data_IF_991860530227
#
_entry.id   IF_991860530227
#
_cell.length_a   1.000
_cell.length_b   1.000
_cell.length_c   1.000
_cell.angle_alpha   90.00
_cell.angle_beta   90.00
_cell.angle_gamma   90.00
#
_symmetry.space_group_name_H-M   'P 1'
#
loop_
_entity.id
_entity.type
_entity.pdbx_description
1 polymer ?
#
# COMPACT_ATOMS: atom_id res chain seq x y z
N UNK A 1 -10.53 -56.50 -1.24
CA UNK A 1 -9.43 -55.26 -0.83
C UNK A 1 -8.89 -55.17 -2.00
N UNK A 2 -9.30 -53.74 -2.37
CA UNK A 2 -8.95 -52.79 -3.91
C UNK A 2 -7.94 -51.72 -3.01
N UNK A 3 -6.26 -51.73 -3.03
CA UNK A 3 -6.06 -50.62 -2.65
C UNK A 3 -5.96 -49.22 -3.71
N UNK A 4 -6.60 -48.40 -3.33
CA UNK A 4 -6.94 -47.16 -3.62
C UNK A 4 -5.19 -46.70 -3.87
N UNK A 5 -4.81 -46.81 -5.00
CA UNK A 5 -3.42 -46.27 -5.14
C UNK A 5 -3.96 -44.53 -5.50
N UNK A 6 -3.40 -43.89 -3.84
CA UNK A 6 -3.91 -42.43 -4.26
C UNK A 6 -2.65 -42.28 -4.70
N UNK A 7 -3.01 -41.45 -6.11
CA UNK A 7 -1.56 -41.41 -6.71
C UNK A 7 -2.13 -39.68 -6.40
N UNK A 8 -1.22 -39.33 -5.97
CA UNK A 8 -0.96 -37.93 -5.48
C UNK A 8 -1.24 -37.02 -6.41
N UNK A 9 -2.32 -36.21 -7.02
CA UNK A 9 -2.83 -35.35 -7.78
C UNK A 9 -2.09 -34.10 -7.97
N UNK A 10 -0.88 -34.40 -8.33
CA UNK A 10 0.45 -33.39 -8.46
C UNK A 10 -0.76 -31.84 -9.72
N UNK A 11 -1.06 -31.02 -9.01
CA UNK A 11 -2.15 -29.93 -9.58
C UNK A 11 -0.41 -29.12 -9.87
N UNK A 12 -0.54 -29.22 -11.41
CA UNK A 12 0.66 -28.87 -11.58
C UNK A 12 0.68 -27.01 -11.65
N UNK A 13 -0.05 -26.22 -11.23
CA UNK A 13 -0.31 -24.87 -10.91
C UNK A 13 -0.88 -24.77 -10.02
N UNK A 14 -0.66 -25.13 -8.91
CA UNK A 14 -0.62 -25.01 -7.74
C UNK A 14 0.33 -23.53 -6.70
N UNK A 15 -0.16 -22.90 -6.30
CA UNK A 15 0.72 -21.60 -6.13
C UNK A 15 1.62 -22.31 -4.54
N UNK A 16 2.78 -22.29 -4.54
CA UNK A 16 3.53 -22.89 -3.14
C UNK A 16 2.81 -21.44 -2.35
N UNK A 17 2.96 -21.42 -0.85
CA UNK A 17 3.71 -20.79 0.11
C UNK A 17 4.89 -21.08 0.25
N UNK A 18 5.25 -19.23 1.08
CA UNK A 18 6.88 -19.68 0.98
C UNK A 18 7.31 -20.53 1.88
N UNK A 19 8.73 -21.01 2.12
CA UNK A 19 8.46 -21.90 3.27
C UNK A 19 8.64 -21.10 4.95
N UNK A 20 9.08 -20.13 4.91
CA UNK A 20 8.99 -19.07 6.00
C UNK A 20 8.77 -17.70 5.77
N UNK A 21 8.33 -16.83 6.61
CA UNK A 21 7.75 -15.29 6.62
C UNK A 21 8.85 -14.26 7.44
N UNK A 22 9.43 -15.30 8.13
CA UNK A 22 10.53 -14.14 8.71
C UNK A 22 12.23 -15.05 8.79
N UNK A 23 12.56 -13.97 8.87
CA UNK A 23 14.55 -14.12 8.83
C UNK A 23 15.24 -13.33 10.00
N UNK A 24 16.03 -14.12 10.53
CA UNK A 24 16.45 -13.30 11.88
C UNK A 24 17.78 -12.82 11.11
N UNK A 25 18.42 -11.91 11.52
CA UNK A 25 19.65 -10.72 11.28
C UNK A 25 20.09 -10.42 12.61
N UNK A 26 20.51 -11.61 13.17
CA UNK A 26 21.17 -11.29 15.13
C UNK A 26 19.42 -10.87 15.57
N UNK A 27 19.74 -9.74 16.52
CA UNK A 27 18.91 -9.60 17.52
C UNK A 27 17.52 -9.28 16.23
N UNK A 28 18.05 -8.85 15.19
CA UNK A 28 16.89 -8.28 14.23
C UNK A 28 16.03 -9.15 13.41
N UNK A 29 14.44 -9.23 13.82
CA UNK A 29 13.79 -10.59 12.65
C UNK A 29 12.85 -9.13 11.84
N UNK A 30 13.96 -10.17 10.65
CA UNK A 30 13.44 -9.13 9.39
C UNK A 30 12.01 -9.66 8.80
N UNK A 31 10.51 -9.37 8.96
CA UNK A 31 9.34 -9.39 8.23
C UNK A 31 9.15 -9.80 7.28
N UNK A 32 8.73 -10.47 6.27
CA UNK A 32 8.26 -10.04 4.80
C UNK A 32 6.93 -8.94 4.78
N UNK A 33 6.13 -9.16 5.44
CA UNK A 33 5.01 -8.48 5.56
C UNK A 33 5.01 -6.88 5.84
N UNK A 34 6.06 -6.72 6.84
CA UNK A 34 6.73 -5.18 7.15
C UNK A 34 7.65 -4.72 5.90
N UNK A 35 8.18 -5.51 5.01
CA UNK A 35 8.56 -5.20 4.24
C UNK A 35 7.76 -4.53 2.85
N UNK A 36 6.82 -5.64 2.39
CA UNK A 36 5.39 -5.57 1.94
C UNK A 36 5.16 -3.80 2.52
N UNK A 37 4.69 -4.09 3.80
CA UNK A 37 3.89 -2.35 4.08
C UNK A 37 5.08 -1.78 3.44
N UNK A 38 6.34 -1.31 3.71
CA UNK A 38 7.21 -0.33 3.55
C UNK A 38 7.38 0.20 2.23
N UNK A 39 7.39 -1.26 1.34
CA UNK A 39 7.26 -1.11 -0.14
C UNK A 39 5.61 -0.75 -0.75
N UNK A 40 4.50 -0.90 0.10
CA UNK A 40 3.02 0.11 -0.14
C UNK A 40 3.38 1.35 0.21
N UNK A 41 3.67 1.65 1.50
CA UNK A 41 4.15 3.47 1.47
C UNK A 41 4.78 4.48 0.67
N UNK A 42 6.47 3.43 0.58
CA UNK A 42 7.20 3.91 -0.32
C UNK A 42 6.12 4.12 -1.78
N UNK A 43 5.39 3.10 -2.54
CA UNK A 43 4.98 3.12 -4.07
C UNK A 43 3.80 4.29 -4.12
N UNK A 44 2.95 4.36 -2.37
CA UNK A 44 1.84 5.51 -2.39
C UNK A 44 2.23 6.69 -2.33
N UNK A 45 3.39 7.00 -1.51
CA UNK A 45 3.91 8.24 -1.38
C UNK A 45 4.47 8.54 -2.83
N UNK A 46 5.52 8.05 -3.54
CA UNK A 46 6.03 8.33 -4.76
C UNK A 46 4.84 8.69 -5.95
N UNK A 47 3.60 7.62 -5.94
CA UNK A 47 3.13 7.75 -6.87
C UNK A 47 1.95 8.60 -6.71
N UNK A 48 1.76 9.13 -5.60
CA UNK A 48 0.41 10.06 -5.07
C UNK A 48 1.32 11.20 -5.20
N UNK A 49 2.52 11.51 -4.91
CA UNK A 49 3.36 12.84 -5.49
C UNK A 49 3.54 13.38 -6.97
N UNK A 50 3.45 12.07 -7.28
CA UNK A 50 3.57 12.25 -9.52
C UNK A 50 2.59 13.05 -9.71
N UNK A 51 1.16 12.28 -9.04
CA UNK A 51 0.35 12.54 -9.15
C UNK A 51 -0.24 13.99 -8.65
N UNK A 52 -0.05 14.60 -7.23
CA UNK A 52 -0.20 15.64 -6.79
C UNK A 52 0.15 16.96 -7.86
N UNK A 53 1.97 16.50 -8.59
CA UNK A 53 2.34 17.84 -9.45
C UNK A 53 1.67 17.30 -10.86
N UNK A 54 1.40 16.27 -11.13
CA UNK A 54 0.41 16.35 -12.21
C UNK A 54 -1.04 16.99 -12.23
N UNK A 55 -1.19 17.59 -11.00
CA UNK A 55 -2.48 18.38 -10.64
C UNK A 55 -2.67 19.78 -10.34
N UNK A 56 -1.14 20.13 -10.40
CA UNK A 56 -0.49 21.72 -10.44
C UNK A 56 -0.27 21.45 -8.84
N UNK A 57 0.26 20.65 -8.02
CA UNK A 57 0.49 20.88 -6.67
C UNK A 57 1.99 21.08 -6.52
N UNK A 58 2.76 21.71 -5.48
CA UNK A 58 4.13 21.62 -4.97
C UNK A 58 4.66 20.26 -4.86
N UNK A 59 5.85 20.55 -5.43
CA UNK A 59 6.50 18.98 -5.49
C UNK A 59 7.19 18.69 -3.42
N UNK A 60 7.19 17.50 -2.76
CA UNK A 60 7.53 17.07 -1.60
C UNK A 60 5.87 17.29 -0.62
N UNK A 61 4.76 18.20 -1.06
CA UNK A 61 3.32 18.12 -0.16
C UNK A 61 3.23 16.59 0.23
N UNK A 62 2.94 15.40 -0.45
CA UNK A 62 2.53 14.55 -0.26
C UNK A 62 3.75 13.76 1.31
N UNK A 63 4.78 13.53 0.70
CA UNK A 63 6.12 13.16 1.64
C UNK A 63 5.77 14.08 3.24
N UNK A 64 5.46 15.60 3.16
CA UNK A 64 4.98 16.51 4.45
C UNK A 64 3.94 15.52 4.72
N UNK A 65 3.08 15.72 3.84
CA UNK A 65 1.63 14.94 4.75
C UNK A 65 1.63 13.78 5.07
N UNK A 66 2.69 12.48 4.37
CA UNK A 66 2.79 11.43 5.19
C UNK A 66 3.82 11.69 6.30
N UNK A 67 4.66 12.72 6.34
CA UNK A 67 5.16 12.81 7.95
C UNK A 67 4.54 12.74 8.98
N UNK A 68 2.81 13.15 8.67
CA UNK A 68 2.31 13.70 10.09
C UNK A 68 1.44 12.11 10.05
N UNK A 69 0.91 12.18 8.80
CA UNK A 69 -0.86 10.73 8.99
C UNK A 69 0.03 9.50 9.11
N UNK A 70 1.45 8.91 8.82
CA UNK A 70 2.27 7.42 9.26
C UNK A 70 2.55 7.56 10.82
N UNK A 71 3.07 8.77 11.78
CA UNK A 71 3.07 8.78 13.04
C UNK A 71 2.14 8.65 13.91
N UNK A 72 0.88 9.61 13.17
CA UNK A 72 -0.27 9.60 13.83
C UNK A 72 -0.91 8.02 13.82
N UNK A 73 -1.12 7.44 12.38
CA UNK A 73 -1.59 6.04 12.35
C UNK A 73 -1.11 4.88 13.13
N UNK A 74 0.47 4.91 13.17
CA UNK A 74 0.87 4.07 13.96
C UNK A 74 0.70 4.19 15.59
N UNK A 75 0.40 5.58 16.51
CA UNK A 75 -0.10 5.68 17.51
C UNK A 75 -1.80 5.21 17.33
N UNK A 76 -2.14 5.75 16.44
CA UNK A 76 -3.87 5.00 16.63
C UNK A 76 -4.33 3.71 16.50
N UNK A 77 -3.26 3.55 15.72
CA UNK A 77 -3.31 1.63 15.67
C UNK A 77 -3.18 1.07 17.02
N UNK A 78 -2.29 1.92 17.61
CA UNK A 78 -1.50 0.90 19.15
C UNK A 78 -2.76 1.37 20.01
N UNK A 79 -3.65 2.85 20.35
CA UNK A 79 -4.34 3.40 20.95
C UNK A 79 -5.66 2.20 20.69
N UNK A 80 -5.84 2.05 19.03
CA UNK A 80 -7.31 1.47 19.49
C UNK A 80 -7.10 -0.13 19.91
N UNK A 81 -6.56 -0.96 19.46
CA UNK A 81 -5.75 -2.19 20.21
C UNK A 81 -5.49 -2.20 21.89
N UNK A 82 -4.98 -1.02 22.17
CA UNK A 82 -4.84 -0.83 23.83
C UNK A 82 -6.43 -1.17 24.31
N UNK A 83 -7.42 -0.15 23.46
CA UNK A 83 -8.92 0.28 23.88
C UNK A 83 -9.47 -1.21 24.06
N UNK A 84 -9.66 -2.02 23.13
CA UNK A 84 -10.13 -3.23 21.89
C UNK A 84 -9.78 -4.42 23.14
N UNK A 85 -8.60 -4.24 23.20
CA UNK A 85 -7.91 -5.50 24.45
C UNK A 85 -7.55 -5.09 25.26
N UNK A 86 -8.13 -4.05 26.07
CA UNK A 86 -7.24 -3.66 27.32
C UNK A 86 -7.40 -4.62 28.34
N UNK A 87 -7.82 -6.30 28.74
CA UNK A 87 -7.76 -7.15 29.05
C UNK A 87 -6.42 -7.97 29.24
N UNK A 88 -5.63 -7.96 28.30
CA UNK A 88 -4.22 -8.00 27.40
C UNK A 88 -3.27 -7.13 28.38
N UNK A 89 -3.66 -6.00 28.69
CA UNK A 89 -2.97 -4.96 29.52
C UNK A 89 -2.80 -4.60 30.70
N UNK A 90 -4.44 -4.45 31.13
CA UNK A 90 -4.82 -4.30 32.54
C UNK A 90 -5.38 -4.63 33.38
N UNK A 91 -5.36 -6.47 33.13
CA UNK A 91 -6.09 -7.58 33.83
C UNK A 91 -4.94 -7.84 35.18
N UNK A 92 -5.52 -8.68 36.09
CA UNK A 92 -4.42 -9.03 37.29
C UNK A 92 -3.93 -10.22 36.82
N UNK A 93 -2.21 -10.02 36.79
CA UNK A 93 -1.14 -10.17 36.90
C UNK A 93 -0.39 -9.20 35.25
N UNK A 94 -1.00 -8.89 34.84
CA UNK A 94 -0.69 -8.21 33.44
C UNK A 94 0.15 -6.82 33.82
N UNK A 95 0.66 -6.24 32.92
CA UNK A 95 2.06 -5.49 33.12
C UNK A 95 1.43 -3.85 31.84
N UNK A 96 0.70 -2.82 33.02
CA UNK A 96 -0.01 -1.70 32.18
C UNK A 96 1.32 -1.04 30.82
N UNK A 97 2.04 -1.35 31.39
CA UNK A 97 3.29 -0.55 30.44
C UNK A 97 3.60 -0.93 29.41
N UNK A 98 3.28 -2.37 29.45
CA UNK A 98 3.44 -2.98 27.52
C UNK A 98 2.38 -2.70 26.68
N UNK A 99 1.79 -1.66 27.45
CA UNK A 99 0.82 -1.13 26.42
C UNK A 99 1.47 0.44 25.30
N UNK A 100 2.42 0.30 25.78
CA UNK A 100 3.49 0.83 24.86
C UNK A 100 4.22 0.43 23.81
N UNK A 101 4.38 -0.84 24.22
CA UNK A 101 5.53 -1.73 23.13
C UNK A 101 5.02 -2.14 21.96
N UNK A 102 4.91 -1.15 21.31
CA UNK A 102 4.47 -1.16 19.47
C UNK A 102 5.06 -2.21 18.50
N UNK A 103 6.26 -2.78 19.47
CA UNK A 103 7.24 -3.78 19.22
C UNK A 103 7.15 -4.84 18.76
N UNK A 104 5.73 -5.18 20.00
CA UNK A 104 5.06 -6.89 20.27
C UNK A 104 3.91 -6.66 19.48
N UNK A 105 3.44 -5.95 18.02
CA UNK A 105 2.22 -6.44 17.85
C UNK A 105 1.17 -5.18 18.59
N UNK A 106 -0.28 -5.74 17.90
CA UNK A 106 -1.06 -5.43 18.48
C UNK A 106 -1.21 -3.99 17.54
N UNK A 107 -1.44 -3.77 16.05
CA UNK A 107 -2.01 -2.61 15.90
C UNK A 107 -3.23 -2.53 15.21
N UNK A 108 -4.38 -1.89 15.47
CA UNK A 108 -6.05 -2.04 15.21
C UNK A 108 -6.04 -0.81 13.84
N UNK A 109 -6.18 -1.50 12.74
CA UNK A 109 -6.31 -0.72 11.20
C UNK A 109 -7.43 0.26 11.34
N UNK A 110 -8.40 0.28 12.60
CA UNK A 110 -9.40 1.35 12.45
C UNK A 110 -9.22 2.60 13.31
N UNK A 111 -7.99 2.09 14.18
CA UNK A 111 -7.36 3.09 15.06
C UNK A 111 -6.82 3.85 13.86
N UNK A 112 -5.60 3.05 13.00
CA UNK A 112 -5.01 3.61 12.18
C UNK A 112 -5.14 4.34 11.26
N UNK A 113 -6.11 3.82 10.45
CA UNK A 113 -7.16 4.70 9.43
C UNK A 113 -7.38 6.08 10.12
N UNK A 114 -8.10 6.20 11.46
CA UNK A 114 -9.12 7.38 12.05
C UNK A 114 -7.68 8.29 12.21
N UNK A 115 -6.65 8.10 12.78
CA UNK A 115 -5.62 9.18 13.39
C UNK A 115 -4.85 8.96 11.86
N UNK A 116 -4.59 8.51 11.61
CA UNK A 116 -3.75 8.70 10.53
C UNK A 116 -4.65 9.68 8.98
N UNK A 117 -5.35 9.87 9.33
CA UNK A 117 -6.82 10.86 8.43
C UNK A 117 -6.90 12.53 9.32
N UNK A 118 -6.86 12.53 10.38
CA UNK A 118 -6.29 12.98 11.76
C UNK A 118 -4.97 14.22 11.10
N UNK A 119 -3.86 13.02 11.18
CA UNK A 119 -2.45 13.67 10.79
C UNK A 119 -2.60 14.33 9.15
N UNK A 120 -3.26 13.67 8.34
CA UNK A 120 -3.52 13.91 7.20
C UNK A 120 -4.14 15.39 6.95
N UNK A 121 -5.16 15.68 7.66
CA UNK A 121 -6.13 16.55 7.52
C UNK A 121 -5.33 18.09 8.41
N UNK A 122 -4.14 17.76 9.40
CA UNK A 122 -3.33 18.90 10.19
C UNK A 122 -2.74 19.70 9.01
N UNK A 123 -1.47 18.53 8.67
CA UNK A 123 -0.88 18.41 7.64
C UNK A 123 -1.65 19.43 6.32
N UNK A 124 -2.61 19.42 5.77
CA UNK A 124 -3.64 19.87 4.72
C UNK A 124 -3.58 21.11 5.07
N UNK A 125 -4.45 21.48 6.48
CA UNK A 125 -4.57 22.67 7.15
C UNK A 125 -3.59 23.24 7.30
N UNK A 126 -2.57 22.98 7.61
CA UNK A 126 -1.25 23.87 8.39
C UNK A 126 -0.81 24.96 6.78
N UNK A 127 -1.26 23.80 5.24
CA UNK A 127 -0.42 23.88 4.22
C UNK A 127 -1.76 24.67 3.46
N UNK A 128 -2.42 24.94 4.01
CA UNK A 128 -3.37 25.59 3.26
C UNK A 128 -4.37 25.14 1.87
N UNK A 129 -4.02 23.44 2.10
CA UNK A 129 -4.58 23.08 0.69
C UNK A 129 -5.59 21.84 1.08
N UNK A 130 -6.75 21.89 0.04
CA UNK A 130 -7.84 20.70 -0.01
C UNK A 130 -7.74 19.24 0.11
N UNK A 131 -8.11 18.73 1.73
CA UNK A 131 -7.69 17.54 1.37
C UNK A 131 -8.22 16.74 0.91
N UNK A 132 -9.36 16.87 0.11
CA UNK A 132 -10.29 16.12 -1.03
C UNK A 132 -9.46 15.37 -1.91
N UNK A 133 -8.99 16.79 -2.67
CA UNK A 133 -7.55 16.65 -3.90
C UNK A 133 -6.80 16.25 -3.36
N UNK A 134 -5.98 16.12 -2.48
CA UNK A 134 -4.59 15.14 -1.72
C UNK A 134 -5.42 13.87 -1.94
N UNK A 135 -6.57 13.27 -1.02
CA UNK A 135 -7.26 12.45 -1.12
C UNK A 135 -7.25 11.79 -2.83
N UNK A 136 -7.89 12.39 -3.54
CA UNK A 136 -7.94 12.11 -4.87
C UNK A 136 -7.01 11.56 -5.66
N UNK A 137 -5.07 12.26 -4.75
CA UNK A 137 -3.84 11.77 -5.45
C UNK A 137 -3.58 11.06 -5.62
N UNK A 138 -3.61 10.84 -3.78
CA UNK A 138 -3.02 9.17 -3.37
C UNK A 138 -3.99 8.40 -3.11
N UNK A 139 -5.26 8.48 -3.78
CA UNK A 139 -6.36 7.34 -4.04
C UNK A 139 -6.23 5.79 -4.77
N UNK A 140 -5.06 6.13 -6.02
CA UNK A 140 -4.35 5.19 -6.51
C UNK A 140 -3.22 4.35 -5.91
N UNK A 141 -2.36 5.44 -5.16
CA UNK A 141 -1.66 4.49 -4.51
C UNK A 141 -1.77 3.75 -3.20
N UNK A 142 -2.77 4.30 -2.51
CA UNK A 142 -3.15 3.40 -1.26
C UNK A 142 -3.71 2.22 -1.93
N UNK A 143 -4.27 2.27 -2.74
CA UNK A 143 -5.28 0.70 -3.00
C UNK A 143 -4.34 -0.39 -3.63
N UNK A 144 -3.14 0.56 -4.62
CA UNK A 144 -1.92 -0.52 -4.73
C UNK A 144 -0.80 -0.59 -3.54
N UNK A 145 -0.53 -0.14 -2.43
CA UNK A 145 -0.14 -0.42 -1.46
C UNK A 145 -0.51 -1.66 -0.85
N UNK A 146 -2.13 -1.12 -0.39
CA UNK A 146 -3.14 -2.39 0.07
C UNK A 146 -2.60 -3.78 -0.85
N UNK A 147 -2.87 -3.62 -2.22
CA UNK A 147 -2.20 -4.71 -3.29
C UNK A 147 -1.58 -5.88 -2.76
N UNK A 148 -0.06 -4.33 -2.69
CA UNK A 148 1.04 -5.05 -2.06
C UNK A 148 1.13 -5.74 -0.53
N UNK A 149 0.42 -4.93 -0.18
CA UNK A 149 0.15 -5.59 1.64
C UNK A 149 -0.44 -7.22 1.63
N UNK A 150 -1.13 -7.22 0.47
CA UNK A 150 -1.49 -8.51 0.31
C UNK A 150 -0.44 -9.68 0.13
N UNK A 151 0.45 -9.29 -0.54
CA UNK A 151 1.92 -10.19 -0.78
C UNK A 151 2.12 -10.62 0.80
N UNK A 152 1.98 -9.78 1.80
CA UNK A 152 2.10 -10.14 3.24
C UNK A 152 1.72 -10.78 3.87
N UNK A 153 0.37 -11.59 3.60
CA UNK A 153 -0.31 -12.41 3.73
C UNK A 153 -0.40 -13.77 3.40
N UNK A 154 0.18 -13.64 1.98
CA UNK A 154 0.87 -14.82 1.25
C UNK A 154 1.95 -15.19 1.77
N UNK A 155 3.21 -14.47 2.33
CA UNK A 155 4.41 -14.91 3.45
C UNK A 155 4.09 -15.49 4.26
N UNK A 156 3.18 -14.72 4.93
CA UNK A 156 2.43 -15.11 6.19
C UNK A 156 1.56 -16.69 6.57
N UNK A 157 1.52 -17.09 5.45
CA UNK A 157 -0.01 -18.23 5.30
C UNK A 157 -1.41 -18.11 6.06
N UNK A 158 -1.70 -16.65 5.92
CA UNK A 158 -2.72 -16.17 6.38
C UNK A 158 -3.96 -15.59 5.87
N UNK A 159 -5.20 -15.51 6.80
CA UNK A 159 -6.19 -15.10 5.91
C UNK A 159 -6.72 -15.37 4.34
N UNK A 160 -6.38 -16.81 3.98
CA UNK A 160 -6.81 -17.63 3.01
C UNK A 160 -8.08 -17.86 2.93
N UNK A 161 -8.86 -18.68 2.13
CA UNK A 161 -10.21 -18.85 2.04
C UNK A 161 -10.28 -20.57 1.86
N UNK A 162 -11.58 -21.33 1.67
CA UNK A 162 -11.72 -22.18 2.18
C UNK A 162 -11.19 -23.51 1.24
N UNK A 163 -11.37 -24.57 1.36
CA UNK A 163 -10.50 -25.31 0.73
C UNK A 163 -10.74 -25.71 -0.73
N UNK A 164 -9.81 -25.70 -2.01
CA UNK A 164 -10.41 -25.56 -3.08
C UNK A 164 -9.41 -27.49 -4.01
N UNK A 165 -10.02 -27.32 -4.79
CA UNK A 165 -9.65 -28.18 -6.42
C UNK A 165 -9.54 -27.59 -7.54
N UNK A 166 -9.09 -26.08 -7.36
CA UNK A 166 -8.97 -25.99 -8.16
C UNK A 166 -7.60 -25.39 -8.95
N UNK A 167 -7.26 -25.27 -10.49
CA UNK A 167 -5.63 -25.22 -10.22
C UNK A 167 -4.86 -23.95 -9.82
N UNK A 168 -4.99 -23.14 -9.40
CA UNK A 168 -4.44 -22.09 -8.87
C UNK A 168 -4.41 -22.04 -7.09
N UNK A 169 -4.96 -22.73 -6.87
CA UNK A 169 -4.94 -23.04 -5.44
C UNK A 169 -3.85 -22.68 -4.30
N UNK A 170 -4.03 -21.92 -3.37
CA UNK A 170 -2.31 -21.65 -2.28
C UNK A 170 -2.54 -23.01 -1.50
N UNK A 171 -1.32 -23.67 -1.65
CA UNK A 171 -0.54 -24.58 -0.51
C UNK A 171 -0.42 -23.79 0.96
N UNK A 172 -1.04 -24.64 1.92
CA UNK A 172 -0.37 -24.34 3.09
C UNK A 172 0.12 -25.13 3.64
N UNK A 173 1.18 -24.87 4.40
CA UNK A 173 2.04 -25.69 4.82
C UNK A 173 2.42 -25.69 6.19
N UNK A 174 3.04 -26.93 6.99
CA UNK A 174 2.74 -26.81 8.60
C UNK A 174 4.43 -26.41 8.90
N UNK A 175 4.35 -25.43 9.40
CA UNK A 175 5.54 -25.03 10.01
C UNK A 175 5.99 -25.20 11.38
N UNK A 176 6.70 -25.41 12.17
CA UNK A 176 7.47 -25.23 13.16
C UNK A 176 8.67 -24.22 13.41
N UNK A 177 9.23 -24.00 14.81
CA UNK A 177 9.68 -22.88 15.46
C UNK A 177 11.07 -24.09 15.13
N UNK A 178 12.05 -23.76 14.61
CA UNK A 178 13.65 -24.47 14.51
C UNK A 178 13.87 -25.35 15.67
N UNK A 179 14.09 -24.45 17.01
CA UNK A 179 14.76 -24.90 17.69
C UNK A 179 13.73 -25.28 19.11
N UNK A 180 12.49 -25.05 18.88
CA UNK A 180 12.11 -26.24 19.84
C UNK A 180 11.03 -27.11 19.63
N UNK A 181 11.04 -27.32 17.97
CA UNK A 181 10.12 -28.15 16.89
C UNK A 181 8.43 -28.17 17.39
N UNK A 182 8.19 -27.41 17.64
CA UNK A 182 6.86 -27.09 18.49
C UNK A 182 5.70 -26.22 17.22
N UNK A 183 5.16 -26.76 16.86
CA UNK A 183 3.81 -25.42 15.76
C UNK A 183 4.12 -23.81 16.13
N UNK A 184 4.54 -23.24 14.80
CA UNK A 184 4.76 -21.90 14.99
C UNK A 184 4.35 -21.40 13.52
N UNK A 185 3.20 -20.98 12.94
CA UNK A 185 2.67 -20.75 12.04
C UNK A 185 3.48 -19.38 11.27
N UNK A 186 3.59 -18.74 12.01
CA UNK A 186 4.05 -16.88 11.78
C UNK A 186 5.69 -17.45 11.61
N UNK A 187 6.31 -17.53 12.76
CA UNK A 187 7.60 -17.68 12.80
C UNK A 187 8.58 -18.79 12.32
N UNK A 188 7.74 -19.89 12.72
CA UNK A 188 8.48 -20.91 12.11
C UNK A 188 8.51 -21.61 10.88
N UNK A 189 9.61 -22.96 10.39
CA UNK A 189 9.82 -23.04 8.50
C UNK A 189 9.31 -24.18 8.45
N UNK A 190 8.67 -24.06 7.24
CA UNK A 190 8.24 -25.30 6.58
C UNK A 190 9.02 -26.86 6.97
N UNK A 191 8.31 -27.65 7.07
CA UNK A 191 9.01 -29.10 7.81
C UNK A 191 8.87 -30.38 6.45
N UNK A 192 8.45 -30.17 5.55
CA UNK A 192 8.05 -30.81 4.09
C UNK A 192 7.51 -30.31 3.20
N UNK A 193 7.62 -30.33 2.26
CA UNK A 193 7.21 -30.25 0.99
C UNK A 193 6.28 -30.36 0.49
N UNK A 194 4.84 -31.47 1.86
CA UNK A 194 3.68 -32.04 1.47
C UNK A 194 3.18 -30.43 2.18
N UNK A 195 1.90 -30.21 1.42
CA UNK A 195 0.76 -29.41 2.05
C UNK A 195 -0.03 -30.08 2.74
N UNK A 196 -0.52 -29.23 4.11
CA UNK A 196 -1.37 -29.57 4.79
C UNK A 196 -2.85 -29.28 4.49
N UNK A 197 -2.90 -28.29 3.58
CA UNK A 197 -4.42 -27.82 2.82
C UNK A 197 -3.93 -26.82 1.35
N UNK A 198 -5.03 -27.27 0.59
CA UNK A 198 -4.99 -26.47 -0.29
C UNK A 198 -5.80 -25.39 -0.39
N UNK A 199 -5.92 -24.35 -0.61
CA UNK A 199 -7.09 -23.38 -0.25
C UNK A 199 -7.39 -22.10 -1.40
N UNK A 200 -8.75 -21.53 -1.27
CA UNK A 200 -8.32 -20.50 -2.25
C UNK A 200 -7.24 -19.24 -1.89
N UNK A 201 -6.41 -18.58 -2.79
CA UNK A 201 -5.86 -17.64 -2.56
C UNK A 201 -6.31 -16.29 -2.65
N UNK A 202 -7.05 -15.90 -1.43
CA UNK A 202 -7.79 -14.82 -1.28
C UNK A 202 -6.94 -13.92 -1.52
N UNK A 203 -5.63 -13.28 -1.18
CA UNK A 203 -4.61 -12.59 -1.10
C UNK A 203 -4.41 -12.16 -2.43
N UNK A 204 -4.32 -13.46 -3.73
CA UNK A 204 -3.91 -12.91 -5.09
C UNK A 204 -5.71 -12.74 -5.83
N UNK A 205 -6.68 -12.62 -5.21
CA UNK A 205 -7.71 -12.63 -5.45
C UNK A 205 -7.88 -10.69 -4.91
N UNK A 206 -7.46 -10.23 -4.02
CA UNK A 206 -7.50 -9.26 -3.27
C UNK A 206 -6.39 -8.27 -3.97
N UNK A 207 -5.61 -9.39 -3.76
CA UNK A 207 -4.16 -8.04 -5.36
C UNK A 207 -4.69 -7.50 -6.03
N UNK A 208 -5.02 -8.85 -6.80
CA UNK A 208 -5.79 -8.44 -8.65
C UNK A 208 -6.54 -7.41 -8.50
N UNK A 209 -8.16 -7.81 -7.52
CA UNK A 209 -8.80 -6.80 -7.27
C UNK A 209 -8.68 -5.04 -7.08
N UNK A 210 -7.67 -5.11 -6.29
CA UNK A 210 -7.25 -3.68 -5.74
C UNK A 210 -6.33 -2.99 -7.17
N UNK A 211 -5.42 -3.65 -7.73
CA UNK A 211 -5.01 -3.86 -8.87
C UNK A 211 -6.18 -3.10 -9.74
N UNK A 212 -7.11 -3.72 -10.41
CA UNK A 212 -8.24 -3.23 -10.90
C UNK A 212 -8.84 -1.97 -10.61
N UNK A 213 -9.34 -2.41 -9.49
CA UNK A 213 -9.08 -1.03 -8.44
C UNK A 213 -8.65 0.37 -8.88
N UNK A 214 -6.97 0.07 -8.91
CA UNK A 214 -6.01 1.28 -9.21
C UNK A 214 -6.80 1.66 -11.03
N UNK A 215 -6.65 1.05 -11.58
CA UNK A 215 -6.91 1.14 -12.88
C UNK A 215 -8.06 1.91 -13.33
N UNK A 216 -9.17 1.40 -12.49
CA UNK A 216 -10.46 2.02 -12.93
C UNK A 216 -10.36 3.59 -12.17
N UNK A 217 -9.62 3.77 -10.80
CA UNK A 217 -9.64 5.41 -10.36
C UNK A 217 -8.82 5.97 -11.70
N UNK A 218 -7.60 5.14 -12.08
CA UNK A 218 -6.62 6.17 -12.65
C UNK A 218 -7.11 6.40 -13.89
N UNK A 219 -7.76 5.71 -14.94
CA UNK A 219 -8.92 5.91 -15.91
C UNK A 219 -10.16 6.75 -15.67
N UNK A 220 -10.70 6.75 -14.81
CA UNK A 220 -11.90 7.26 -14.46
C UNK A 220 -11.37 9.18 -14.49
N UNK A 221 -10.19 9.17 -13.51
CA UNK A 221 -9.53 10.12 -13.23
C UNK A 221 -9.08 10.84 -14.62
N UNK A 222 -8.63 10.70 -15.08
CA UNK A 222 -8.13 11.07 -16.81
C UNK A 222 -9.56 11.17 -17.83
N UNK A 223 -10.33 10.05 -17.78
CA UNK A 223 -11.40 10.19 -18.40
C UNK A 223 -12.78 11.70 -18.19
N UNK A 224 -12.57 11.53 -16.74
CA UNK A 224 -13.60 12.57 -16.31
C UNK A 224 -13.16 13.54 -15.56
N UNK A 225 -11.62 13.62 -15.56
CA UNK A 225 -11.47 14.83 -14.66
C UNK A 225 -11.92 14.98 -13.32
N UNK A 226 -11.72 13.58 -12.24
CA UNK A 226 -12.67 13.23 -11.06
C UNK A 226 -11.78 14.44 -10.11
N UNK A 227 -12.66 14.98 -8.96
CA UNK A 227 -11.76 16.45 -8.47
C UNK A 227 -12.67 16.33 -7.00
N UNK A 228 -13.00 17.23 -6.12
CA UNK A 228 -13.74 17.32 -4.80
C UNK A 228 -13.44 15.94 -4.49
N UNK A 229 -12.51 14.90 -3.85
CA UNK A 229 -12.64 13.35 -3.18
C UNK A 229 -13.71 12.31 -4.20
N UNK A 230 -13.81 12.86 -5.54
CA UNK A 230 -14.52 11.58 -5.80
C UNK A 230 -13.49 10.48 -6.43
N UNK A 231 -12.14 10.89 -6.72
CA UNK A 231 -11.49 9.34 -7.07
C UNK A 231 -11.55 8.79 -5.68
N UNK A 232 -11.25 9.27 -5.11
CA UNK A 232 -10.68 8.40 -3.57
C UNK A 232 -12.22 8.15 -3.15
N UNK A 233 -13.37 8.33 -3.41
CA UNK A 233 -15.02 7.67 -3.06
C UNK A 233 -14.95 6.73 -4.10
N UNK A 234 -14.82 6.73 -5.45
CA UNK A 234 -14.29 5.61 -6.26
C UNK A 234 -13.54 4.56 -5.84
N UNK A 235 -12.50 4.64 -5.30
CA UNK A 235 -11.52 3.56 -5.19
C UNK A 235 -11.86 3.30 -3.18
N UNK A 236 -12.52 3.83 -2.95
CA UNK A 236 -13.32 3.15 -1.37
C UNK A 236 -14.35 2.81 -2.21
N UNK A 237 -15.68 2.56 -3.04
CA UNK A 237 -16.54 2.03 -3.32
C UNK A 237 -16.32 0.55 -4.00
N UNK A 238 -15.24 0.62 -5.18
CA UNK A 238 -14.08 -0.45 -5.55
C UNK A 238 -13.58 -1.11 -5.11
N UNK A 239 -12.55 -0.99 -3.69
CA UNK A 239 -12.34 -1.70 -3.07
C UNK A 239 -13.31 -2.52 -1.86
N UNK A 240 -14.51 -1.40 -1.02
CA UNK A 240 -15.88 -2.28 -0.59
C UNK A 240 -16.43 -3.43 -1.42
N UNK A 241 -16.74 -3.13 -2.69
CA UNK A 241 -16.75 -4.01 -3.69
C UNK A 241 -16.42 -5.50 -3.81
N UNK A 242 -15.23 -5.33 -3.77
CA UNK A 242 -14.26 -6.14 -3.85
C UNK A 242 -14.32 -7.22 -2.46
N UNK A 243 -14.34 -6.25 -1.61
CA UNK A 243 -14.05 -6.69 -0.23
C UNK A 243 -15.48 -7.87 0.35
N UNK A 244 -16.72 -7.55 -0.49
CA UNK A 244 -18.00 -7.78 0.06
C UNK A 244 -17.59 -9.47 -0.27
N UNK A 245 -16.83 -9.81 -1.45
CA UNK A 245 -17.15 -10.92 -2.12
C UNK A 245 -16.26 -12.07 -1.63
N UNK A 246 -14.99 -11.72 -1.37
CA UNK A 246 -13.63 -11.96 -0.71
C UNK A 246 -13.77 -12.47 0.52
N UNK A 247 -14.54 -11.51 1.20
CA UNK A 247 -14.85 -11.79 2.63
C UNK A 247 -15.91 -12.94 3.02
N UNK A 248 -16.62 -13.44 2.02
CA UNK A 248 -17.86 -14.40 2.16
C UNK A 248 -16.51 -15.64 1.95
N UNK A 249 -15.58 -15.93 0.70
CA UNK A 249 -14.70 -17.08 0.59
C UNK A 249 -13.97 -17.50 1.93
N UNK A 250 -13.83 -16.67 3.10
CA UNK A 250 -13.19 -16.61 3.83
C UNK A 250 -13.04 -16.98 5.21
N UNK A 251 -12.64 -18.34 5.45
CA UNK A 251 -12.74 -19.65 6.85
C UNK A 251 -12.32 -18.55 7.79
N UNK A 252 -11.08 -17.71 8.08
CA UNK A 252 -10.74 -17.81 9.22
C UNK A 252 -12.02 -17.29 10.80
N UNK A 253 -11.65 -17.38 11.81
CA UNK A 253 -12.57 -16.53 12.72
C UNK A 253 -12.92 -15.12 12.88
N UNK A 254 -14.33 -14.78 12.64
CA UNK A 254 -14.54 -13.48 12.71
C UNK A 254 -15.95 -13.36 13.19
N UNK A 255 -16.10 -11.99 13.93
CA UNK A 255 -17.29 -12.00 15.08
C UNK A 255 -18.78 -11.54 13.57
N UNK A 256 -19.47 -12.56 13.98
CA UNK A 256 -20.49 -12.66 13.11
C UNK A 256 -21.98 -11.63 13.49
N UNK A 257 -22.65 -10.52 12.53
CA UNK A 257 -23.97 -10.50 13.16
C UNK A 257 -24.71 -11.06 12.66
N UNK A 258 -26.17 -11.02 12.59
CA UNK A 258 -27.04 -11.83 11.49
C UNK A 258 -26.68 -12.60 10.66
N UNK A 259 -25.78 -13.54 11.04
CA UNK A 259 -25.13 -14.85 9.94
C UNK A 259 -23.97 -14.42 9.04
N UNK A 260 -23.77 -13.00 9.20
CA UNK A 260 -22.37 -12.68 8.18
C UNK A 260 -21.55 -11.90 9.32
N UNK A 261 -20.39 -11.86 8.72
CA UNK A 261 -19.20 -11.26 9.20
C UNK A 261 -19.42 -10.22 9.18
N UNK A 262 -18.66 -9.30 10.55
CA UNK A 262 -18.66 -7.90 11.10
C UNK A 262 -18.12 -6.91 9.50
N UNK A 263 -17.48 -7.32 8.68
CA UNK A 263 -16.29 -6.95 8.04
C UNK A 263 -17.20 -6.72 6.43
N UNK A 264 -18.53 -7.42 6.14
CA UNK A 264 -19.86 -7.82 5.15
C UNK A 264 -20.25 -6.39 5.41
N UNK A 265 -20.71 -6.25 6.66
CA UNK A 265 -21.48 -5.17 7.07
C UNK A 265 -21.07 -3.64 7.08
N UNK A 266 -19.34 -3.88 7.33
CA UNK A 266 -18.77 -2.39 7.38
C UNK A 266 -19.08 -2.00 5.74
N UNK A 267 -18.14 -3.23 5.19
CA UNK A 267 -18.24 -2.97 3.51
C UNK A 267 -19.56 -2.49 2.71
N UNK A 268 -20.86 -3.26 3.29
CA UNK A 268 -21.89 -2.41 2.42
C UNK A 268 -21.94 -1.28 2.88
N UNK A 269 -22.05 -0.61 4.23
CA UNK A 269 -22.33 0.64 4.80
C UNK A 269 -20.73 1.89 4.30
N UNK A 270 -20.08 1.42 4.11
CA UNK A 270 -18.88 2.26 3.42
C UNK A 270 -19.30 2.24 1.63
N UNK A 271 -19.29 1.35 1.43
CA UNK A 271 -19.79 1.08 -0.03
C UNK A 271 -21.32 2.29 -0.32
N UNK A 272 -22.12 1.93 0.35
CA UNK A 272 -23.31 2.71 -0.09
C UNK A 272 -22.84 3.88 0.28
N UNK A 273 -22.22 4.64 1.56
CA UNK A 273 -21.65 6.19 1.84
C UNK A 273 -20.76 6.61 0.61
N UNK A 274 -20.13 6.21 -0.20
CA UNK A 274 -18.63 5.89 -0.92
C UNK A 274 -19.80 6.61 -2.24
N UNK A 275 -20.60 5.69 -2.86
CA UNK A 275 -21.36 6.01 -3.86
C UNK A 275 -22.64 6.65 -3.52
N UNK A 276 -23.03 7.15 -2.56
CA UNK A 276 -23.57 8.42 -1.91
C UNK A 276 -23.05 9.50 -2.29
N UNK A 277 -21.69 9.39 -1.90
CA UNK A 277 -20.54 10.66 -2.12
C UNK A 277 -20.04 11.32 -3.19
N UNK A 278 -20.41 9.90 -4.19
CA UNK A 278 -19.49 10.34 -5.91
C UNK A 278 -21.01 10.55 -5.91
N UNK A 279 -21.98 10.52 -6.30
CA UNK A 279 -23.40 11.23 -6.91
C UNK A 279 -23.45 12.52 -6.00
N UNK A 280 -23.73 12.85 -5.11
CA UNK A 280 -23.32 14.05 -4.18
C UNK A 280 -22.66 14.79 -4.56
N UNK A 281 -21.02 14.88 -4.25
CA UNK A 281 -19.77 15.36 -4.96
C UNK A 281 -20.07 15.86 -6.73
N UNK A 282 -20.77 14.95 -7.52
CA UNK A 282 -20.99 15.51 -8.77
C UNK A 282 -21.19 16.88 -9.00
N UNK A 283 -22.11 17.19 -8.00
CA UNK A 283 -22.50 18.73 -8.09
C UNK A 283 -21.32 19.76 -7.42
N UNK A 284 -20.38 19.71 -7.08
CA UNK A 284 -19.57 20.24 -6.59
C UNK A 284 -18.66 20.91 -7.89
N UNK A 285 -18.96 20.76 -9.26
CA UNK A 285 -18.26 20.92 -10.37
C UNK A 285 -17.06 20.37 -10.90
N UNK A 286 -16.61 21.26 -11.39
CA UNK A 286 -15.22 20.79 -12.19
C UNK A 286 -14.17 20.42 -10.85
N UNK A 287 -13.09 19.88 -11.26
CA UNK A 287 -12.19 19.67 -10.62
C UNK A 287 -11.25 20.60 -10.15
N UNK A 288 -10.86 20.87 -8.85
CA UNK A 288 -10.17 22.19 -8.16
C UNK A 288 -8.71 22.72 -9.49
N UNK A 289 -8.69 23.62 -9.30
CA UNK A 289 -7.83 24.61 -9.58
C UNK A 289 -6.99 24.63 -9.75
N UNK A 290 -5.59 24.88 -10.48
CA UNK A 290 -4.19 24.39 -9.96
C UNK A 290 -3.59 25.46 -9.03
N UNK A 291 -4.01 26.76 -8.97
CA UNK A 291 -3.51 27.86 -8.00
C UNK A 291 -4.17 27.41 -6.38
N UNK A 292 -5.01 26.50 -6.38
CA UNK A 292 -5.71 26.55 -5.11
C UNK A 292 -4.83 25.09 -4.80
N UNK A 293 -4.08 24.59 -5.07
CA UNK A 293 -2.89 23.27 -4.96
C UNK A 293 -1.84 23.41 -4.77
N UNK A 294 -1.06 24.79 -5.04
CA UNK A 294 0.18 24.96 -5.07
C UNK A 294 0.06 25.86 -3.53
N UNK A 295 1.19 25.52 -2.66
CA UNK A 295 1.56 26.28 -1.59
C UNK A 295 2.68 27.09 -1.90
N UNK A 296 2.48 28.15 -1.60
CA UNK A 296 3.83 29.29 -1.52
C UNK A 296 4.98 28.72 -0.48
N UNK A 297 6.22 28.84 -1.02
CA UNK A 297 7.41 28.50 0.03
C UNK A 297 7.53 29.28 0.92
N UNK A 298 7.09 30.42 0.63
CA UNK A 298 7.91 31.86 1.57
C UNK A 298 6.75 31.75 2.82
N UNK A 299 5.77 31.10 3.06
CA UNK A 299 4.87 31.33 4.02
C UNK A 299 4.64 30.68 5.31
N UNK A 300 5.60 29.32 5.02
CA UNK A 300 5.13 28.61 6.44
C UNK A 300 6.50 29.16 7.69
N UNK A 301 6.61 30.41 7.33
CA UNK A 301 7.64 30.43 8.98
C UNK A 301 6.72 32.02 9.33
N UNK A 302 5.72 32.84 9.18
CA UNK A 302 5.29 33.69 9.72
C UNK A 302 3.82 33.11 10.32
N UNK A 303 3.96 32.77 11.73
CA UNK A 303 2.77 32.23 12.31
C UNK A 303 3.24 33.12 13.67
N UNK A 304 3.33 34.00 14.07
CA UNK A 304 3.56 34.72 15.63
C UNK A 304 3.26 36.15 15.67
N UNK A 305 1.86 36.70 15.35
CA UNK A 305 1.26 37.91 16.22
C UNK A 305 0.27 38.40 15.45
N UNK A 306 -1.08 38.76 16.56
CA UNK A 306 -2.35 39.21 16.17
C UNK A 306 -2.21 41.02 16.63
N UNK A 307 -2.18 41.76 15.79
CA UNK A 307 -2.82 43.20 16.03
C UNK A 307 -2.73 43.92 17.18
N UNK A 308 -2.16 44.99 16.97
CA UNK A 308 -2.81 46.29 17.24
C UNK A 308 -3.04 47.50 16.30
N UNK A 309 -4.33 47.55 16.28
CA UNK A 309 -5.04 48.76 15.80
C UNK A 309 -5.43 50.09 15.97
N UNK A 310 -4.76 51.32 15.80
CA UNK A 310 -5.12 52.62 16.13
C UNK A 310 -4.84 53.83 15.32
N UNK A 311 -5.75 54.32 14.39
CA UNK A 311 -6.29 55.57 14.31
C UNK A 311 -6.07 56.34 14.73
N UNK A 312 -5.78 57.56 13.81
CA UNK A 312 -6.84 58.45 12.88
C UNK A 312 -6.36 59.97 12.23
N UNK A 313 -6.58 60.15 11.63
CA UNK A 313 -6.12 61.55 10.83
C UNK A 313 -6.26 61.97 9.58
N UNK A 314 -7.11 62.87 8.88
CA UNK A 314 -7.62 63.74 7.84
C UNK A 314 -6.90 63.84 6.54
N UNK A 315 -7.50 64.45 5.54
CA UNK A 315 -6.59 64.96 4.42
C UNK A 315 -6.83 66.40 4.45
N UNK A 316 -6.00 67.45 3.64
CA UNK A 316 -5.87 68.52 2.75
C UNK A 316 -4.87 68.66 2.25
N UNK A 317 -4.81 69.16 1.11
CA UNK A 317 -3.71 70.50 0.21
C UNK A 317 -2.78 70.73 0.24
N UNK A 318 -1.95 70.99 -1.02
CA UNK A 318 -1.68 72.50 -1.73
C UNK A 318 -1.34 72.31 -2.78
N UNK A 319 -1.61 73.13 -4.04
CA UNK A 319 -0.88 73.34 -4.96
C UNK A 319 0.63 73.40 -5.22
N UNK A 320 1.13 73.67 -6.39
CA UNK A 320 2.41 74.65 -7.10
C UNK A 320 2.00 73.95 -8.64
N UNK A 321 2.08 75.43 -9.16
CA UNK A 321 2.76 75.36 -11.07
C UNK A 321 3.38 75.29 -11.20
N UNK A 322 3.76 75.31 -13.05
CA UNK A 322 4.83 75.89 -13.61
C UNK A 322 5.16 75.14 -14.81
N UNK A 323 4.33 75.46 -15.76
CA UNK A 323 4.89 74.92 -17.65
C UNK A 323 6.02 75.95 -18.05
N UNK A 324 6.30 76.21 -19.19
CA UNK A 324 7.23 75.06 -20.22
C UNK A 324 8.11 75.78 -21.43
N UNK A 325 8.48 75.04 -22.09
CA UNK A 325 9.37 75.16 -23.66
C UNK A 325 10.42 74.56 -23.58
N UNK A 326 11.19 73.71 -24.74
CA UNK A 326 10.73 74.02 -26.07
C UNK A 326 10.89 72.68 -26.85
N UNK A 327 10.33 72.74 -28.40
CA UNK A 327 10.55 72.53 -29.61
C UNK A 327 11.47 70.97 -29.54
N UNK A 328 11.09 70.37 -30.30
CA UNK A 328 11.21 70.36 -32.16
C UNK A 328 12.81 69.57 -32.68
N UNK A 329 13.06 68.66 -33.65
CA UNK A 329 12.12 68.20 -34.98
C UNK A 329 12.82 66.86 -34.71
N UNK A 330 12.22 65.64 -35.62
CA UNK A 330 11.97 65.67 -36.93
C UNK A 330 13.42 65.04 -37.49
N UNK A 331 12.79 63.72 -38.25
CA UNK A 331 13.99 63.59 -39.74
C UNK A 331 14.11 61.64 -39.61
N UNK A 332 13.25 60.57 -40.30
CA UNK A 332 13.63 59.88 -40.85
C UNK A 332 13.69 59.92 -42.33
N UNK A 333 14.28 59.47 -43.58
CA UNK A 333 14.14 57.61 -43.74
C UNK A 333 14.97 56.94 -43.88
N UNK A 334 14.56 55.60 -44.60
CA UNK A 334 15.13 54.42 -45.65
C UNK A 334 16.83 54.96 -46.33
N UNK A 335 17.20 53.30 -45.76
CA UNK A 335 17.81 52.63 -47.57
C UNK A 335 18.61 51.30 -47.11
N UNK A 336 18.14 50.20 -47.63
CA UNK A 336 19.54 49.23 -48.70
C UNK A 336 20.73 48.95 -48.05
N UNK A 337 21.02 47.81 -48.17
CA UNK A 337 22.08 47.44 -49.11
C UNK A 337 22.39 45.83 -48.47
N UNK A 338 22.82 45.04 -49.76
CA UNK A 338 22.60 43.68 -49.68
C UNK A 338 24.51 43.41 -49.47
N UNK A 339 24.91 41.70 -49.20
CA UNK A 339 26.42 41.19 -49.84
C UNK A 339 26.91 40.63 -48.72
N UNK A 340 27.35 39.58 -48.64
CA UNK A 340 27.31 37.99 -49.22
C UNK A 340 28.78 37.73 -48.69
N UNK A 341 28.77 36.54 -48.39
CA UNK A 341 30.14 35.20 -48.61
C UNK A 341 30.68 35.72 -47.17
N UNK A 342 31.42 34.43 -46.37
CA UNK A 342 31.92 33.19 -46.79
C UNK A 342 31.92 32.33 -45.42
N UNK A 343 31.42 30.65 -46.04
CA UNK A 343 31.41 29.56 -45.29
C UNK A 343 32.90 29.18 -45.92
N UNK A 344 33.49 27.74 -45.38
CA UNK A 344 32.83 26.59 -44.82
C UNK A 344 33.76 26.31 -43.70
N UNK A 345 32.56 24.63 -42.73
CA UNK A 345 33.17 23.14 -42.59
C UNK A 345 32.20 22.70 -42.34
N UNK A 346 31.18 21.93 -42.28
CA UNK A 346 30.44 21.31 -41.96
C UNK A 346 31.76 19.38 -42.06
N UNK A 347 31.40 18.58 -41.78
CA UNK A 347 29.81 17.70 -41.50
C UNK A 347 29.67 17.16 -40.83
N UNK A 348 28.43 17.01 -39.77
CA UNK A 348 27.53 15.80 -40.26
C UNK A 348 28.10 14.21 -40.04
N UNK A 349 27.47 13.21 -39.80
CA UNK A 349 26.10 13.07 -39.66
C UNK A 349 25.69 11.22 -38.97
N UNK A 350 24.51 11.56 -39.05
CA UNK A 350 23.34 10.72 -38.13
C UNK A 350 23.19 9.04 -38.55
N UNK A 351 23.13 8.27 -38.21
CA UNK A 351 21.83 6.93 -38.22
C UNK A 351 22.61 5.53 -38.85
N UNK A 352 21.96 4.81 -38.10
CA UNK A 352 21.20 3.88 -38.78
C UNK A 352 21.29 1.97 -38.75
N UNK A 353 20.36 1.42 -38.62
CA UNK A 353 20.08 -0.13 -38.72
C UNK A 353 21.12 -1.33 -38.43
N UNK A 354 20.21 -2.28 -37.71
CA UNK A 354 20.01 -3.46 -38.11
C UNK A 354 20.71 -4.96 -37.42
N UNK A 355 19.83 -5.47 -36.56
CA UNK A 355 19.42 -7.23 -36.93
C UNK A 355 20.65 -8.16 -37.38
N UNK A 356 20.00 -9.14 -36.24
CA UNK A 356 19.69 -10.69 -36.89
C UNK A 356 21.35 -11.55 -36.65
N UNK A 357 21.16 -12.51 -35.34
CA UNK A 357 21.49 -14.29 -35.43
C UNK A 357 22.66 -14.74 -34.93
N UNK A 358 22.89 -15.07 -34.03
CA UNK A 358 22.79 -16.80 -34.54
C UNK A 358 24.17 -17.55 -34.01
N UNK A 359 23.43 -18.45 -32.86
CA UNK A 359 24.07 -19.56 -32.86
C UNK A 359 25.54 -19.73 -32.26
N UNK A 360 26.41 -21.06 -32.17
CA UNK A 360 26.34 -21.63 -31.01
C UNK A 360 27.28 -22.66 -30.75
N UNK A 361 27.51 -23.62 -29.81
CA UNK A 361 28.73 -24.96 -29.79
C UNK A 361 29.81 -24.50 -29.24
N UNK A 362 30.42 -24.88 -28.07
CA UNK A 362 30.14 -26.69 -27.29
C UNK A 362 31.55 -26.92 -26.59
N UNK A 363 31.86 -28.69 -25.92
CA UNK A 363 32.36 -29.15 -25.71
C UNK A 363 32.25 -29.33 -24.11
N UNK A 364 32.03 -30.02 -23.63
CA UNK A 364 33.04 -31.43 -23.37
C UNK A 364 34.41 -31.43 -22.50
N UNK A 365 34.43 -32.35 -21.27
CA UNK A 365 34.56 -33.28 -20.87
C UNK A 365 34.61 -33.36 -19.40
N UNK A 366 34.40 -34.85 -18.95
CA UNK A 366 35.19 -35.84 -18.19
C UNK A 366 34.65 -35.30 -15.91
N UNK A 367 33.90 -36.29 -15.80
CA UNK A 367 34.17 -37.56 -15.34
C UNK A 367 35.43 -37.85 -14.03
N UNK A 368 35.71 -38.80 -13.49
CA UNK A 368 35.01 -39.71 -12.68
C UNK A 368 35.39 -39.40 -11.20
N UNK A 369 35.16 -40.54 -10.01
CA UNK A 369 34.72 -42.02 -9.96
C UNK A 369 34.74 -41.92 -9.08
N UNK A 370 33.51 -42.60 -8.22
CA UNK A 370 34.22 -44.04 -7.42
C UNK A 370 32.82 -44.18 -6.17
N UNK A 371 32.14 -45.01 -5.80
CA UNK A 371 31.27 -45.92 -4.60
C UNK A 371 31.95 -46.86 -3.77
N UNK A 372 31.25 -46.55 -2.83
CA UNK A 372 31.61 -47.57 -2.02
C UNK A 372 30.05 -47.82 -1.08
N UNK A 373 29.79 -49.29 -0.69
CA UNK A 373 28.92 -49.60 -0.29
C UNK A 373 29.02 -49.89 1.21
N UNK A 374 28.06 -49.81 1.87
CA UNK A 374 27.87 -50.76 3.74
C UNK A 374 26.62 -50.49 3.67
N UNK A 375 26.09 -51.87 3.77
CA UNK A 375 25.22 -52.95 4.08
C UNK A 375 24.77 -52.71 5.65
N UNK A 376 23.51 -52.93 6.26
CA UNK A 376 22.92 -53.27 7.40
C UNK A 376 22.71 -52.26 8.93
N UNK A 377 21.59 -52.49 9.63
CA UNK A 377 21.24 -53.47 10.00
C UNK A 377 19.81 -52.99 10.99
N UNK A 378 18.57 -54.13 10.58
CA UNK A 378 17.58 -54.06 11.67
C UNK A 378 17.69 -53.71 13.20
N UNK A 379 16.16 -53.34 13.71
CA UNK A 379 16.39 -52.17 14.82
C UNK A 379 14.86 -52.73 14.81
N UNK A 380 14.04 -53.38 15.35
CA UNK A 380 12.86 -53.37 15.71
C UNK A 380 12.45 -53.63 17.29
N UNK A 381 11.49 -52.50 17.37
CA UNK A 381 10.82 -52.84 19.23
C UNK A 381 10.00 -51.43 19.49
N UNK A 382 8.79 -51.80 20.61
CA UNK A 382 7.99 -52.03 19.95
C UNK A 382 6.33 -51.54 20.74
N UNK A 383 4.83 -52.16 19.99
CA UNK A 383 4.15 -51.54 20.31
C UNK A 383 3.96 -51.91 22.19
N UNK A 384 3.17 -50.48 22.35
CA UNK A 384 2.39 -50.82 23.35
C UNK A 384 0.93 -50.24 23.62
N UNK A 385 0.29 -50.96 23.18
CA UNK A 385 -1.63 -50.98 23.60
C UNK A 385 -1.80 -51.22 25.22
N UNK A 386 -2.68 -50.40 25.53
CA UNK A 386 -3.31 -50.46 26.76
C UNK A 386 -3.51 -49.20 27.19
N UNK A 387 -4.78 -48.72 28.10
CA UNK A 387 -6.34 -49.26 27.31
C UNK A 387 -7.31 -48.08 28.18
N UNK A 388 -8.44 -48.90 28.23
CA UNK A 388 -9.61 -47.68 28.53
C UNK A 388 -9.95 -47.73 29.65
N UNK A 389 -10.52 -46.04 29.78
CA UNK A 389 -10.91 -45.91 31.39
C UNK A 389 -11.59 -45.02 30.87
N UNK A 390 -13.09 -44.79 30.73
CA UNK A 390 -14.38 -44.26 30.77
C UNK A 390 -14.67 -43.73 32.52
N UNK A 391 -14.73 -42.48 33.07
CA UNK A 391 -15.54 -41.86 33.81
C UNK A 391 -16.01 -40.73 33.99
N UNK A 392 -17.06 -40.20 33.98
CA UNK A 392 -18.16 -39.02 34.16
C UNK A 392 -17.55 -37.65 35.40
N UNK A 393 -17.65 -36.67 35.13
CA UNK A 393 -18.27 -35.89 36.24
C UNK A 393 -18.35 -34.51 36.05
N UNK A 394 -19.76 -33.65 35.89
CA UNK A 394 -19.41 -32.54 36.16
C UNK A 394 -18.81 -31.37 36.86
N UNK A 395 -18.12 -30.25 35.92
CA UNK A 395 -18.94 -28.86 37.01
C UNK A 395 -18.75 -27.82 36.01
#
# INVERSE_FOLDING_TARGET
>A
MTTVNTASTYFLANIPSPDRGVWQLGPLSLRAYALCIIAGIILAIWWGERRWVQRGGTKGTIVDIAVFAVPFGLVGGRLYHVITDNQLYFGEGKDPIRALYIWEGGLGIWGAIALGAVGAWIACRRKGIPLPAVADAIAPGIVVAQAIGRLGNYFNQELYGGPTDLPWGLEIYERVDPDTGLPDALNGVAVSDVPLAVVHPTFLYELLWNLGVALLVVWADRRFRLGHGRAFALYVAGYTAGRFWIELMRTDQANHILGLRVNVWTSLVVFVGAVAYLVFAKRRGPRERPETLATDPAGSDASGSPDSAGSSGSPDHSESSGSPDHSESSGSPDSDTSGRTTDPTDPTDSADTDRIDGGASGGSDDAGESRRDGERSDGAAPSADLGDASSSSSR
#
